data_IF_842780383506
#
_entry.id   IF_842780383506
#
_cell.length_a   1.000
_cell.length_b   1.000
_cell.length_c   1.000
_cell.angle_alpha   90.00
_cell.angle_beta   90.00
_cell.angle_gamma   90.00
#
_symmetry.space_group_name_H-M   'P 1'
#
loop_
_entity.id
_entity.type
_entity.pdbx_description
1 polymer ?
#
# COMPACT_ATOMS: atom_id res chain seq x y z
N UNK A 1 -4.33 24.47 -33.15
CA UNK A 1 -3.90 25.60 -32.26
C UNK A 1 -5.18 25.02 -30.93
N UNK A 2 -5.24 23.80 -30.32
CA UNK A 2 -6.02 23.09 -29.06
C UNK A 2 -5.24 23.41 -28.31
N UNK A 3 -6.48 23.24 -27.45
CA UNK A 3 -6.24 23.11 -25.64
C UNK A 3 -6.40 24.19 -24.53
N UNK A 4 -7.35 25.00 -24.95
CA UNK A 4 -8.00 25.92 -23.42
C UNK A 4 -8.85 24.82 -22.94
N UNK A 5 -8.97 23.76 -22.34
CA UNK A 5 -10.05 23.57 -21.58
C UNK A 5 -9.96 23.55 -19.96
N UNK A 6 -8.96 23.95 -19.61
CA UNK A 6 -8.32 23.45 -18.83
C UNK A 6 -8.27 24.36 -17.30
N UNK A 7 -8.68 25.81 -17.50
CA UNK A 7 -8.27 27.12 -17.12
C UNK A 7 -9.96 27.67 -16.44
N UNK A 8 -10.57 26.96 -16.11
CA UNK A 8 -12.31 27.03 -15.86
C UNK A 8 -12.94 26.47 -14.70
N UNK A 9 -12.42 25.37 -14.11
CA UNK A 9 -13.25 25.06 -12.89
C UNK A 9 -12.99 25.56 -11.41
N UNK A 10 -12.68 26.49 -11.36
CA UNK A 10 -12.59 27.94 -10.37
C UNK A 10 -13.09 27.51 -8.97
N UNK A 11 -14.62 27.81 -9.75
CA UNK A 11 -16.02 28.09 -8.76
C UNK A 11 -17.00 26.48 -8.65
N UNK A 12 -17.34 25.97 -7.55
CA UNK A 12 -17.63 24.68 -7.25
C UNK A 12 -18.87 24.76 -6.97
N UNK A 13 -19.77 24.23 -8.13
CA UNK A 13 -21.06 23.92 -7.83
C UNK A 13 -21.12 22.63 -8.03
N UNK A 14 -19.94 21.23 -8.29
CA UNK A 14 -20.03 20.48 -9.24
C UNK A 14 -19.69 19.23 -8.25
N UNK A 15 -18.97 19.46 -6.94
CA UNK A 15 -18.81 18.44 -6.14
C UNK A 15 -19.68 17.97 -5.49
N UNK A 16 -20.90 18.38 -5.10
CA UNK A 16 -21.67 17.25 -4.17
C UNK A 16 -22.44 16.79 -5.14
N UNK A 17 -22.69 17.31 -6.60
CA UNK A 17 -22.97 16.30 -7.81
C UNK A 17 -22.53 15.43 -8.48
N UNK A 18 -21.29 14.95 -8.36
CA UNK A 18 -19.38 14.10 -8.30
C UNK A 18 -20.08 13.10 -7.14
N UNK A 19 -20.39 13.72 -5.83
CA UNK A 19 -20.19 12.62 -4.99
C UNK A 19 -21.46 12.13 -4.77
N UNK A 20 -22.36 12.55 -5.23
CA UNK A 20 -23.63 11.80 -5.40
C UNK A 20 -23.66 10.76 -6.00
N UNK A 21 -23.27 10.99 -7.51
CA UNK A 21 -22.47 9.74 -8.25
C UNK A 21 -22.20 9.05 -7.85
N UNK A 22 -20.72 8.78 -7.03
CA UNK A 22 -19.97 8.15 -6.67
C UNK A 22 -20.74 7.19 -5.50
N UNK A 23 -21.42 8.06 -4.62
CA UNK A 23 -22.43 7.52 -3.66
C UNK A 23 -23.28 6.59 -3.98
N UNK A 24 -24.25 6.82 -5.33
CA UNK A 24 -24.49 6.06 -6.08
C UNK A 24 -24.04 4.39 -6.49
N UNK A 25 -22.88 4.59 -6.84
CA UNK A 25 -22.15 3.37 -7.30
C UNK A 25 -21.91 2.82 -6.57
N UNK A 26 -21.77 3.39 -5.26
CA UNK A 26 -21.13 2.31 -3.76
C UNK A 26 -22.25 1.91 -3.53
N UNK A 27 -23.46 2.38 -3.53
CA UNK A 27 -24.73 2.02 -3.11
C UNK A 27 -25.07 0.80 -3.75
N UNK A 28 -24.72 0.62 -5.13
CA UNK A 28 -24.78 -0.37 -5.57
C UNK A 28 -24.24 -1.66 -5.75
N UNK A 29 -22.60 -1.54 -5.40
CA UNK A 29 -21.88 -2.36 -4.62
C UNK A 29 -22.69 -2.78 -3.16
N UNK A 30 -22.51 -2.54 -2.36
CA UNK A 30 -23.27 -2.58 -1.47
C UNK A 30 -24.58 -3.85 -1.02
N UNK A 31 -25.28 -3.20 -1.88
CA UNK A 31 -26.73 -3.77 -2.15
C UNK A 31 -26.19 -5.26 -2.65
N UNK A 32 -25.06 -5.10 -4.01
CA UNK A 32 -24.75 -6.84 -4.61
C UNK A 32 -23.95 -7.56 -3.56
N UNK A 33 -23.00 -6.86 -3.08
CA UNK A 33 -22.15 -7.79 -1.74
C UNK A 33 -23.14 -8.23 -0.59
N UNK A 34 -24.52 -7.88 -0.80
CA UNK A 34 -25.14 -8.19 0.40
C UNK A 34 -26.31 -9.51 -0.22
N UNK A 35 -26.38 -9.48 -1.34
CA UNK A 35 -26.62 -10.41 -2.28
C UNK A 35 -26.16 -11.39 -2.33
N UNK A 36 -24.65 -10.98 -2.36
CA UNK A 36 -23.83 -12.18 -2.53
C UNK A 36 -23.65 -12.97 -1.80
N UNK A 37 -23.63 -12.33 -0.10
CA UNK A 37 -23.68 -13.22 1.25
C UNK A 37 -24.94 -13.76 1.52
N UNK A 38 -26.11 -13.13 0.88
CA UNK A 38 -27.58 -13.90 1.31
C UNK A 38 -27.62 -15.52 0.25
N UNK A 39 -26.98 -15.59 -0.76
CA UNK A 39 -26.81 -16.66 -1.59
C UNK A 39 -25.46 -17.45 -0.88
N UNK A 40 -24.81 -17.27 -0.18
CA UNK A 40 -23.59 -17.85 0.59
C UNK A 40 -22.73 -17.62 -0.14
N UNK A 41 -20.85 -18.19 0.43
CA UNK A 41 -19.92 -17.71 0.42
C UNK A 41 -19.69 -18.72 -1.06
N UNK A 42 -20.16 -20.46 -0.96
CA UNK A 42 -19.40 -21.29 -2.32
C UNK A 42 -20.09 -20.44 -3.40
N UNK A 43 -21.36 -19.87 -4.00
CA UNK A 43 -22.04 -19.09 -5.05
C UNK A 43 -20.93 -18.10 -5.07
N UNK A 44 -20.19 -17.28 -4.65
CA UNK A 44 -19.50 -16.34 -5.41
C UNK A 44 -18.07 -17.10 -5.90
N UNK A 45 -17.76 -18.81 -5.23
CA UNK A 45 -16.26 -19.38 -6.06
C UNK A 45 -17.23 -19.50 -7.62
N UNK A 46 -17.96 -20.13 -7.47
CA UNK A 46 -18.98 -20.09 -9.10
C UNK A 46 -19.31 -18.88 -9.75
N UNK A 47 -19.25 -17.79 -9.07
CA UNK A 47 -19.71 -16.73 -9.55
C UNK A 47 -18.40 -16.89 -11.37
N UNK A 48 -18.79 -16.65 -12.16
CA UNK A 48 -18.43 -16.19 -13.44
C UNK A 48 -17.83 -14.92 -13.52
N UNK A 49 -16.02 -15.04 -13.84
CA UNK A 49 -15.41 -13.96 -14.28
C UNK A 49 -15.95 -12.55 -15.11
N UNK A 50 -15.78 -12.97 -15.86
CA UNK A 50 -17.60 -12.06 -16.46
C UNK A 50 -18.53 -11.08 -15.17
N UNK A 51 -18.81 -11.95 -14.65
CA UNK A 51 -19.77 -10.81 -13.21
C UNK A 51 -19.01 -10.01 -12.60
N UNK A 52 -18.14 -10.66 -12.37
CA UNK A 52 -16.57 -9.75 -11.62
C UNK A 52 -16.70 -8.81 -12.36
N UNK A 53 -16.47 -8.92 -13.55
CA UNK A 53 -15.57 -7.86 -14.60
C UNK A 53 -16.30 -6.67 -14.73
N UNK A 54 -17.51 -7.33 -14.84
CA UNK A 54 -18.96 -6.20 -15.14
C UNK A 54 -19.16 -5.92 -13.59
N UNK A 55 -19.21 -5.73 -12.80
CA UNK A 55 -19.16 -5.14 -11.49
C UNK A 55 -17.52 -4.30 -11.07
N UNK A 56 -16.66 -4.37 -11.16
CA UNK A 56 -15.58 -3.87 -11.82
C UNK A 56 -15.53 -2.61 -12.66
N UNK A 57 -16.01 -2.71 -13.56
CA UNK A 57 -16.33 -1.62 -14.95
C UNK A 57 -16.91 -0.50 -14.68
N UNK A 58 -18.22 -1.22 -13.57
CA UNK A 58 -18.89 0.04 -13.17
C UNK A 58 -19.06 0.75 -12.13
N UNK A 59 -17.95 0.01 -11.62
CA UNK A 59 -17.01 1.06 -10.39
C UNK A 59 -15.87 2.42 -10.95
N UNK A 60 -15.07 1.55 -12.33
CA UNK A 60 -14.70 2.68 -12.94
C UNK A 60 -15.41 3.81 -13.42
N UNK A 61 -16.90 3.56 -14.45
CA UNK A 61 -17.49 4.53 -14.89
C UNK A 61 -18.23 5.18 -13.72
N UNK A 62 -18.21 4.92 -12.30
CA UNK A 62 -18.31 5.55 -10.91
C UNK A 62 -17.38 6.76 -10.73
N UNK A 63 -16.09 6.33 -11.15
CA UNK A 63 -14.56 6.75 -10.74
C UNK A 63 -14.36 6.48 -9.43
N UNK A 64 -14.64 5.22 -8.95
CA UNK A 64 -14.66 4.42 -7.85
C UNK A 64 -13.18 3.56 -7.87
N UNK A 65 -12.02 4.13 -8.56
CA UNK A 65 -11.22 2.80 -9.21
C UNK A 65 -10.89 2.04 -7.80
N UNK A 66 -10.32 2.69 -6.59
CA UNK A 66 -9.83 2.11 -5.37
C UNK A 66 -10.89 1.06 -4.73
N UNK A 67 -12.46 1.27 -4.84
CA UNK A 67 -13.40 -0.01 -4.94
C UNK A 67 -13.21 -1.35 -6.11
N UNK A 68 -13.30 -0.41 -7.05
CA UNK A 68 -13.18 -1.67 -8.26
C UNK A 68 -11.44 -2.50 -8.00
N UNK A 69 -10.54 -2.08 -7.80
CA UNK A 69 -8.94 -2.84 -7.37
C UNK A 69 -9.56 -3.92 -6.09
N UNK A 70 -10.02 -2.87 -4.74
CA UNK A 70 -10.44 -3.90 -4.02
C UNK A 70 -11.48 -5.29 -4.38
N UNK A 71 -12.55 -5.13 -5.24
CA UNK A 71 -12.87 -5.97 -6.08
C UNK A 71 -12.28 -7.51 -6.19
N UNK A 72 -11.50 -6.57 -7.16
CA UNK A 72 -10.63 -7.57 -8.19
C UNK A 72 -9.57 -8.39 -7.45
N UNK A 73 -9.38 -8.18 -6.24
CA UNK A 73 -8.54 -8.42 -4.81
C UNK A 73 -9.40 -9.47 -4.43
N UNK A 74 -10.62 -9.20 -4.38
CA UNK A 74 -11.88 -10.27 -3.50
C UNK A 74 -12.00 -11.63 -4.90
N UNK A 75 -12.14 -10.85 -6.28
CA UNK A 75 -12.01 -12.00 -7.40
C UNK A 75 -11.00 -12.69 -7.48
N UNK A 76 -9.77 -12.29 -7.39
CA UNK A 76 -8.60 -13.49 -7.34
C UNK A 76 -8.34 -14.18 -6.14
N UNK A 77 -8.65 -13.92 -4.91
CA UNK A 77 -9.24 -14.86 -3.91
C UNK A 77 -10.10 -15.87 -4.19
N UNK A 78 -11.46 -15.86 -4.81
CA UNK A 78 -12.72 -16.36 -5.07
C UNK A 78 -11.84 -17.57 -6.28
N UNK A 79 -11.16 -17.15 -7.25
CA UNK A 79 -10.39 -17.92 -8.11
C UNK A 79 -8.89 -18.76 -7.90
N UNK A 80 -8.66 -18.07 -6.83
CA UNK A 80 -7.32 -18.67 -6.07
C UNK A 80 -7.27 -19.95 -5.83
N UNK A 81 -7.07 -21.48 -6.13
CA UNK A 81 -6.63 -22.55 -5.99
C UNK A 81 -7.90 -23.27 -5.13
N UNK A 82 -7.21 -23.83 -3.72
CA UNK A 82 -8.49 -24.32 -2.60
C UNK A 82 -8.81 -22.74 -2.07
N UNK A 83 -10.25 -22.50 -2.01
CA UNK A 83 -11.26 -21.88 -1.59
C UNK A 83 -10.37 -22.14 0.01
N UNK A 84 -10.15 -20.37 0.49
CA UNK A 84 -10.71 -20.33 2.45
C UNK A 84 -11.26 -19.72 2.40
N UNK A 85 -12.36 -20.10 3.26
CA UNK A 85 -13.90 -19.31 3.50
C UNK A 85 -13.93 -17.77 4.51
N UNK A 86 -13.30 -18.20 5.27
CA UNK A 86 -12.16 -17.78 6.44
C UNK A 86 -11.95 -15.99 5.69
N UNK A 87 -11.04 -16.31 4.89
CA UNK A 87 -10.16 -14.83 4.55
C UNK A 87 -11.12 -14.60 3.29
N UNK A 88 -11.78 -15.21 2.51
CA UNK A 88 -12.81 -14.56 1.64
C UNK A 88 -13.43 -13.96 2.31
N UNK A 89 -14.27 -14.56 3.22
CA UNK A 89 -15.43 -13.79 4.33
C UNK A 89 -14.82 -12.26 4.59
N UNK A 90 -13.73 -12.20 5.04
CA UNK A 90 -12.98 -10.94 6.10
C UNK A 90 -12.21 -10.23 4.81
N UNK A 91 -12.16 -10.49 3.22
CA UNK A 91 -12.18 -9.98 2.69
C UNK A 91 -13.30 -8.93 2.00
N UNK A 92 -14.49 -9.65 2.11
CA UNK A 92 -15.55 -8.82 1.51
C UNK A 92 -16.31 -8.38 2.54
N UNK A 93 -15.94 -8.67 3.90
CA UNK A 93 -16.26 -7.39 5.30
C UNK A 93 -15.71 -6.75 5.02
N UNK A 94 -14.12 -6.38 4.96
CA UNK A 94 -13.00 -5.53 4.90
C UNK A 94 -14.02 -3.99 3.47
N UNK A 95 -14.35 -4.52 2.35
CA UNK A 95 -14.94 -4.26 1.15
C UNK A 95 -16.68 -3.99 1.42
N UNK A 96 -17.21 -4.05 2.24
CA UNK A 96 -18.81 -3.87 2.61
C UNK A 96 -18.49 -2.44 3.79
N UNK A 97 -17.51 -2.99 4.63
CA UNK A 97 -17.46 -2.32 5.48
C UNK A 97 -16.54 -0.73 5.07
N UNK A 98 -15.73 -0.52 3.77
CA UNK A 98 -15.39 0.34 3.23
C UNK A 98 -16.08 1.02 2.13
N UNK A 99 -17.04 0.15 1.55
CA UNK A 99 -18.32 1.16 1.10
C UNK A 99 -18.91 1.20 1.70
N UNK A 100 -19.50 0.90 2.60
CA UNK A 100 -20.75 1.48 3.57
C UNK A 100 -19.64 3.23 4.11
N UNK A 101 -18.97 2.79 4.80
CA UNK A 101 -18.06 4.34 5.10
C UNK A 101 -18.46 4.99 4.16
N UNK A 102 -18.01 4.84 2.61
CA UNK A 102 -17.75 5.55 1.33
C UNK A 102 -19.36 6.40 1.28
N UNK A 103 -20.51 5.55 1.48
CA UNK A 103 -21.65 5.78 1.14
C UNK A 103 -22.45 7.23 2.21
N UNK A 104 -21.76 6.60 3.61
CA UNK A 104 -21.80 7.62 4.95
C UNK A 104 -20.80 8.28 4.98
N UNK A 105 -20.14 9.00 3.88
CA UNK A 105 -19.09 9.43 4.30
C UNK A 105 -19.29 10.66 5.19
N UNK A 106 -19.91 11.79 4.58
CA UNK A 106 -20.92 12.87 5.88
C UNK A 106 -20.47 12.84 7.29
N UNK A 107 -21.24 11.81 7.68
CA UNK A 107 -21.98 11.22 8.74
C UNK A 107 -20.32 10.68 9.47
N UNK A 108 -19.54 10.45 9.35
CA UNK A 108 -18.10 10.27 9.55
C UNK A 108 -17.10 11.60 10.29
N UNK A 109 -16.72 10.91 11.15
CA UNK A 109 -15.58 11.84 11.78
C UNK A 109 -15.04 12.50 10.58
N UNK A 110 -14.37 13.82 10.74
CA UNK A 110 -14.05 14.83 9.96
C UNK A 110 -12.34 14.52 9.27
N UNK A 111 -11.46 13.49 10.78
CA UNK A 111 -10.74 13.18 10.48
C UNK A 111 -10.40 11.62 9.74
N UNK A 112 -11.37 10.79 9.23
CA UNK A 112 -11.67 9.71 8.99
C UNK A 112 -12.13 9.65 7.27
N UNK A 113 -12.52 11.04 7.04
CA UNK A 113 -12.78 10.92 5.65
C UNK A 113 -11.86 11.11 4.60
N UNK A 114 -10.66 11.63 5.05
CA UNK A 114 -9.57 11.73 3.91
C UNK A 114 -9.17 10.57 3.50
N UNK A 115 -9.47 9.20 4.36
CA UNK A 115 -9.03 7.75 4.40
C UNK A 115 -9.86 7.12 3.55
N UNK A 116 -11.02 7.35 3.97
CA UNK A 116 -11.70 6.65 3.15
C UNK A 116 -12.12 7.41 1.75
N UNK A 117 -11.55 8.19 1.27
CA UNK A 117 -12.02 8.97 -0.13
C UNK A 117 -10.63 8.21 -0.53
N UNK A 118 -9.80 8.48 0.19
CA UNK A 118 -8.73 7.87 -0.46
C UNK A 118 -8.41 5.83 -0.89
N UNK A 119 -8.81 5.52 0.11
CA UNK A 119 -9.13 3.94 -0.47
C UNK A 119 -10.10 3.54 -1.69
N UNK A 120 -11.36 4.64 -1.46
CA UNK A 120 -12.52 4.06 -2.55
C UNK A 120 -11.83 5.08 -3.85
N UNK A 121 -10.44 5.86 -4.35
CA UNK A 121 -9.74 6.03 -5.59
C UNK A 121 -10.16 7.71 -5.29
N UNK A 122 -11.03 7.95 -4.61
CA UNK A 122 -11.77 9.31 -4.90
C UNK A 122 -10.66 10.33 -4.49
N UNK A 123 -9.29 11.04 -4.87
CA UNK A 123 -8.44 11.52 -4.70
C UNK A 123 -8.61 13.10 -4.88
N UNK A 124 -9.27 13.85 -4.31
CA UNK A 124 -9.80 15.58 -4.55
C UNK A 124 -8.50 16.32 -3.80
N UNK A 125 -7.76 15.92 -3.37
CA UNK A 125 -6.76 17.17 -2.88
C UNK A 125 -5.94 17.10 -3.96
N UNK A 126 -5.49 18.44 -4.76
CA UNK A 126 -4.51 19.22 -5.08
C UNK A 126 -3.37 19.26 -4.12
N UNK A 127 -2.12 18.34 -4.67
CA UNK A 127 -0.82 18.55 -4.57
C UNK A 127 -0.52 20.02 -3.71
N UNK A 128 -0.81 21.18 -4.57
CA UNK A 128 -0.10 22.49 -3.90
C UNK A 128 -0.97 22.40 -3.01
N UNK A 129 -2.16 21.91 -2.47
CA UNK A 129 -3.32 22.55 -1.61
C UNK A 129 -2.45 21.38 0.00
N UNK A 130 -2.12 20.65 -0.57
CA UNK A 130 -1.25 19.56 0.85
C UNK A 130 0.02 20.11 1.24
N UNK A 131 0.69 20.82 0.29
CA UNK A 131 2.09 21.66 0.67
C UNK A 131 1.29 22.77 1.64
N UNK A 132 0.50 23.09 1.44
CA UNK A 132 -0.42 24.44 2.00
C UNK A 132 -0.83 24.68 3.86
N UNK A 133 -1.05 22.94 3.89
CA UNK A 133 -2.12 22.79 4.85
C UNK A 133 -1.47 22.77 6.40
N UNK A 134 -0.34 21.51 6.07
CA UNK A 134 0.01 20.97 7.29
C UNK A 134 1.66 21.11 7.23
N UNK A 135 2.24 22.00 8.42
CA UNK A 135 3.61 21.89 8.86
C UNK A 135 4.47 20.22 8.28
N UNK A 136 5.61 20.84 7.29
CA UNK A 136 6.00 19.45 6.39
C UNK A 136 6.99 18.96 7.65
N UNK A 137 7.24 17.73 7.25
CA UNK A 137 8.49 17.26 8.30
C UNK A 137 9.90 17.42 7.54
N UNK A 138 10.80 18.23 8.13
CA UNK A 138 12.07 17.83 7.49
C UNK A 138 12.88 16.97 8.44
N UNK A 139 13.41 16.37 7.26
CA UNK A 139 14.51 15.05 7.55
C UNK A 139 15.46 14.51 6.54
N UNK A 140 16.69 13.61 6.60
CA UNK A 140 16.88 13.18 6.04
C UNK A 140 16.28 11.79 5.33
N UNK A 141 15.70 11.86 4.32
CA UNK A 141 14.84 10.93 4.04
C UNK A 141 15.55 9.51 3.32
N UNK A 142 15.17 8.52 3.48
CA UNK A 142 16.44 7.16 2.42
C UNK A 142 15.18 6.71 1.82
N UNK A 143 15.51 6.38 0.62
CA UNK A 143 14.86 5.49 -0.37
C UNK A 143 15.50 4.01 -0.17
N UNK A 144 14.01 3.55 0.81
CA UNK A 144 13.89 1.88 1.16
C UNK A 144 13.94 1.07 -0.23
N UNK A 145 12.49 1.63 -0.84
CA UNK A 145 11.94 0.91 -2.12
C UNK A 145 11.56 1.70 -2.87
N UNK A 146 11.50 1.30 -4.20
CA UNK A 146 10.84 1.71 -5.46
C UNK A 146 10.10 0.95 -6.36
N UNK A 147 8.57 0.78 -6.30
CA UNK A 147 7.81 -0.29 -7.32
C UNK A 147 7.42 0.19 -8.08
N UNK A 148 7.28 0.62 -9.64
CA UNK A 148 6.64 0.98 -10.85
C UNK A 148 6.26 -0.06 -11.08
N UNK A 149 4.86 0.38 -11.27
CA UNK A 149 3.68 -0.23 -11.74
C UNK A 149 4.02 -0.12 -13.40
N UNK A 150 4.20 -0.68 -14.27
CA UNK A 150 4.07 -0.95 -16.14
C UNK A 150 2.26 -1.67 -16.48
N UNK A 151 1.46 -1.10 -17.43
CA UNK A 151 0.43 -1.57 -18.03
C UNK A 151 0.89 -3.10 -18.53
N UNK A 152 0.28 -3.93 -17.76
CA UNK A 152 0.03 -5.15 -18.33
C UNK A 152 0.08 -5.90 -19.85
N UNK A 153 0.10 -5.01 -20.70
CA UNK A 153 0.45 -5.11 -22.15
C UNK A 153 1.81 -4.93 -22.39
N UNK A 154 2.43 -4.97 -21.50
CA UNK A 154 4.00 -4.37 -22.05
C UNK A 154 4.23 -3.23 -23.05
N UNK A 155 3.65 -2.63 -23.13
CA UNK A 155 3.44 -1.17 -24.08
C UNK A 155 3.44 -0.18 -23.43
N UNK A 156 4.33 0.93 -24.32
CA UNK A 156 4.81 2.30 -23.24
C UNK A 156 3.79 3.15 -23.45
N UNK A 157 2.71 2.78 -23.76
CA UNK A 157 1.26 3.65 -23.99
C UNK A 157 0.50 4.49 -22.58
N UNK A 158 1.60 5.19 -21.78
CA UNK A 158 0.70 6.70 -20.97
C UNK A 158 0.06 6.09 -19.58
N UNK A 159 0.49 4.77 -19.48
CA UNK A 159 0.14 5.21 -17.47
C UNK A 159 1.80 4.54 -17.21
N UNK A 160 2.08 5.26 -15.86
CA UNK A 160 3.14 5.35 -15.10
C UNK A 160 2.35 5.55 -13.82
N UNK A 161 2.55 4.41 -12.72
CA UNK A 161 2.47 4.55 -10.97
C UNK A 161 3.68 4.33 -10.26
N UNK A 162 4.25 4.77 -9.65
CA UNK A 162 5.34 4.48 -8.87
C UNK A 162 5.26 4.63 -7.53
N UNK A 163 5.40 3.74 -6.92
CA UNK A 163 5.47 3.97 -5.57
C UNK A 163 6.73 3.96 -4.85
N UNK A 164 7.29 4.91 -4.18
CA UNK A 164 8.62 4.91 -3.34
C UNK A 164 8.48 4.77 -1.97
N UNK A 165 8.76 3.89 -1.13
CA UNK A 165 9.04 4.11 0.30
C UNK A 165 9.92 4.81 1.06
N UNK A 166 10.22 5.79 1.72
CA UNK A 166 10.88 6.71 2.38
C UNK A 166 11.30 6.38 3.67
N UNK A 167 12.30 6.63 4.52
CA UNK A 167 12.39 6.53 6.19
C UNK A 167 13.14 7.29 6.27
N UNK A 168 12.33 8.51 7.69
CA UNK A 168 13.41 9.57 7.74
C UNK A 168 14.44 9.58 8.72
N UNK A 169 15.47 9.60 8.90
CA UNK A 169 16.66 8.92 9.59
C UNK A 169 17.08 9.77 10.78
N UNK A 170 16.24 10.76 11.12
CA UNK A 170 16.13 11.68 12.24
C UNK A 170 14.90 11.52 12.74
N UNK A 171 13.53 11.23 12.43
CA UNK A 171 12.39 11.28 12.84
C UNK A 171 11.88 9.89 12.90
N UNK A 172 12.32 8.76 12.29
CA UNK A 172 12.01 7.19 12.37
C UNK A 172 11.24 6.86 11.34
N UNK A 173 10.65 8.12 10.84
CA UNK A 173 9.28 8.21 10.24
C UNK A 173 9.17 7.44 9.02
N UNK A 174 8.25 6.70 8.24
CA UNK A 174 8.05 6.01 6.97
C UNK A 174 7.36 7.42 6.47
N UNK A 175 6.84 7.14 5.08
CA UNK A 175 6.31 7.67 4.33
C UNK A 175 6.44 7.11 2.38
N UNK A 176 5.08 6.98 2.11
CA UNK A 176 4.89 7.00 0.79
C UNK A 176 4.52 8.16 0.18
N UNK A 177 5.43 8.41 -0.78
CA UNK A 177 5.50 9.32 -2.08
C UNK A 177 4.94 8.28 -3.44
N UNK A 178 3.75 8.57 -3.73
CA UNK A 178 3.08 8.01 -5.06
C UNK A 178 3.38 8.56 -6.27
N UNK A 179 3.46 8.89 -7.16
CA UNK A 179 3.70 9.60 -8.28
C UNK A 179 3.11 8.48 -9.85
N UNK A 180 1.93 9.12 -9.90
CA UNK A 180 0.98 8.96 -11.20
C UNK A 180 1.07 9.74 -12.49
N UNK A 181 1.48 9.61 -13.49
CA UNK A 181 1.68 10.23 -14.79
C UNK A 181 1.16 9.66 -15.77
N UNK A 182 0.27 10.27 -16.34
CA UNK A 182 -0.52 9.86 -17.98
C UNK A 182 0.41 11.12 -18.92
N UNK A 183 0.62 9.71 -20.18
CA UNK A 183 0.96 10.30 -21.10
C UNK A 183 2.39 11.28 -20.96
N UNK A 184 2.94 10.82 -19.82
CA UNK A 184 4.56 11.63 -20.18
C UNK A 184 5.50 10.62 -20.35
N UNK A 185 6.44 10.60 -21.21
CA UNK A 185 7.37 10.31 -21.98
C UNK A 185 8.84 11.20 -22.04
N UNK A 186 9.96 10.44 -21.73
CA UNK A 186 10.05 9.45 -20.29
C UNK A 186 9.29 10.00 -18.88
N UNK A 187 9.26 8.86 -17.86
CA UNK A 187 9.00 9.68 -16.83
C UNK A 187 9.50 10.43 -16.27
N UNK A 188 9.41 11.50 -14.80
CA UNK A 188 10.30 12.24 -14.49
C UNK A 188 10.66 11.62 -13.42
N UNK A 189 12.41 11.37 -12.98
CA UNK A 189 13.17 10.86 -12.56
C UNK A 189 12.97 11.77 -11.15
N UNK A 190 12.12 12.03 -10.46
CA UNK A 190 11.88 12.75 -9.23
C UNK A 190 12.58 12.16 -7.95
N UNK A 191 12.18 10.68 -7.72
CA UNK A 191 13.01 10.33 -6.95
C UNK A 191 14.07 9.05 -7.32
N UNK A 192 15.04 8.86 -7.34
CA UNK A 192 16.20 8.05 -7.39
C UNK A 192 16.12 6.72 -6.27
N UNK A 193 16.24 5.64 -6.85
CA UNK A 193 16.16 4.48 -5.97
C UNK A 193 18.19 4.33 -5.49
N UNK A 194 17.96 3.93 -4.09
CA UNK A 194 19.19 3.66 -3.15
C UNK A 194 19.60 5.40 -2.42
N UNK A 195 19.01 6.22 -3.17
CA UNK A 195 19.41 7.47 -2.79
C UNK A 195 18.82 8.31 -1.17
N UNK A 196 19.75 9.04 -1.33
CA UNK A 196 18.97 9.76 0.27
C UNK A 196 18.67 11.25 0.08
N UNK A 197 17.73 11.86 0.66
CA UNK A 197 16.62 13.48 0.53
C UNK A 197 17.17 13.89 1.01
N UNK A 198 18.07 15.22 1.26
CA UNK A 198 17.24 16.43 2.11
C UNK A 198 16.45 17.23 1.91
N UNK A 199 15.29 17.27 2.84
CA UNK A 199 14.01 18.03 2.49
C UNK A 199 12.73 17.79 3.74
N UNK A 200 11.75 18.60 2.98
CA UNK A 200 10.18 18.94 3.84
C UNK A 200 9.24 18.00 3.12
N UNK A 201 8.98 16.68 3.56
CA UNK A 201 7.81 16.03 3.16
C UNK A 201 6.38 16.34 3.57
N UNK A 202 5.56 16.39 2.75
CA UNK A 202 4.10 17.35 3.61
C UNK A 202 3.20 15.69 3.38
N UNK A 203 2.61 15.79 4.65
CA UNK A 203 1.89 14.48 4.55
C UNK A 203 -0.05 14.43 3.96
N UNK A 204 -0.42 13.86 3.42
CA UNK A 204 -1.74 14.00 3.44
C UNK A 204 -2.44 13.99 4.74
N UNK A 205 -3.76 14.84 4.66
CA UNK A 205 -4.29 14.86 5.69
C UNK A 205 -5.14 13.47 6.07
N UNK A 206 -5.08 13.04 7.56
CA UNK A 206 -5.68 11.50 8.15
C UNK A 206 -5.27 10.82 9.44
N UNK A 207 -6.04 9.86 10.09
CA UNK A 207 -4.77 9.42 11.55
C UNK A 207 -3.85 8.76 10.65
N UNK A 208 -2.72 8.54 11.22
CA UNK A 208 -1.32 7.87 10.62
C UNK A 208 -1.38 8.13 9.19
N UNK A 209 -0.88 8.86 8.84
CA UNK A 209 -0.54 9.22 7.23
C UNK A 209 0.40 9.11 7.31
N UNK A 210 0.94 7.79 6.03
CA UNK A 210 1.58 8.05 5.33
C UNK A 210 1.92 7.77 3.89
N UNK A 211 0.78 8.48 3.47
CA UNK A 211 1.25 9.44 2.16
C UNK A 211 1.79 10.75 1.91
N UNK A 212 2.97 11.21 1.55
CA UNK A 212 3.25 12.23 1.38
C UNK A 212 3.99 13.02 -0.01
N UNK A 213 3.83 14.06 0.01
CA UNK A 213 4.62 14.77 -1.06
C UNK A 213 6.01 15.28 -1.11
N UNK A 214 6.90 15.68 -1.72
CA UNK A 214 8.19 16.42 -1.55
C UNK A 214 7.73 17.79 -2.08
N UNK A 215 8.45 18.82 -0.82
CA UNK A 215 8.33 20.26 -0.74
C UNK A 215 9.04 20.73 -1.97
N UNK A 216 9.35 22.10 -1.13
CA UNK A 216 9.94 22.55 -2.90
C UNK A 216 10.98 22.53 -2.55
N UNK A 217 12.27 22.45 -1.46
CA UNK A 217 13.68 22.04 -0.90
C UNK A 217 13.56 21.00 -0.71
N UNK A 218 13.78 19.85 -1.83
CA UNK A 218 14.17 18.59 -2.03
C UNK A 218 15.23 18.22 -2.86
N UNK A 219 16.48 18.11 -2.16
CA UNK A 219 17.81 18.20 -2.58
C UNK A 219 18.15 16.47 -2.70
N UNK A 220 18.82 16.08 -3.46
CA UNK A 220 19.79 14.91 -3.59
C UNK A 220 21.04 14.50 -3.08
N UNK A 221 21.23 13.93 -1.94
CA UNK A 221 23.01 13.84 -1.71
C UNK A 221 23.36 12.54 -1.91
N UNK A 222 24.42 12.03 -1.73
CA UNK A 222 25.11 11.25 -2.12
C UNK A 222 25.47 10.08 -0.59
N UNK A 223 24.80 9.58 -0.63
CA UNK A 223 25.57 8.18 0.91
C UNK A 223 26.35 7.90 0.85
N UNK A 224 27.02 8.17 2.15
CA UNK A 224 28.54 7.82 2.33
C UNK A 224 28.27 6.02 3.19
N UNK A 225 27.53 6.09 3.79
CA UNK A 225 27.13 4.90 4.51
C UNK A 225 25.66 4.30 4.31
N UNK A 226 25.24 2.82 4.03
CA UNK A 226 24.09 2.33 3.78
C UNK A 226 23.26 2.48 5.32
N UNK A 227 22.61 3.33 5.33
CA UNK A 227 21.55 3.14 6.45
C UNK A 227 20.76 2.58 6.36
N UNK A 228 19.76 1.96 7.35
CA UNK A 228 18.26 1.36 7.46
C UNK A 228 17.65 1.91 8.63
N UNK A 229 16.23 1.54 8.86
CA UNK A 229 15.45 1.79 9.61
C UNK A 229 15.95 0.66 11.03
N UNK A 230 15.77 0.77 12.03
CA UNK A 230 15.73 0.07 13.10
C UNK A 230 15.03 -1.10 13.14
N UNK A 231 14.81 -2.82 13.02
CA UNK A 231 13.96 -3.12 12.99
C UNK A 231 13.44 -3.72 14.35
N UNK A 232 12.46 -3.62 14.32
CA UNK A 232 11.37 -4.44 15.30
C UNK A 232 11.36 -5.89 15.22
N UNK A 233 10.61 -6.35 16.66
CA UNK A 233 10.35 -8.04 16.37
C UNK A 233 8.88 -8.05 16.07
N UNK A 234 8.54 -9.41 15.42
CA UNK A 234 6.85 -9.73 15.16
C UNK A 234 6.35 -9.13 16.24
N UNK A 235 6.85 -8.96 17.56
CA UNK A 235 5.67 -8.68 18.33
C UNK A 235 5.47 -7.18 18.65
N UNK A 236 6.10 -6.58 18.16
CA UNK A 236 6.68 -5.28 17.72
C UNK A 236 5.58 -4.33 16.65
N UNK A 237 5.45 -5.65 15.51
CA UNK A 237 4.72 -5.51 14.38
C UNK A 237 3.32 -5.76 14.77
N UNK A 238 2.65 -6.41 15.55
CA UNK A 238 1.60 -6.94 15.94
C UNK A 238 1.24 -5.51 16.81
N UNK A 239 1.48 -5.14 17.84
CA UNK A 239 1.20 -3.70 18.50
C UNK A 239 0.77 -2.55 17.55
N UNK A 240 2.37 -2.07 16.77
CA UNK A 240 1.92 -1.09 15.88
C UNK A 240 0.83 -1.19 15.00
N UNK A 241 1.03 -2.30 14.57
CA UNK A 241 -0.55 -2.47 13.34
C UNK A 241 -1.32 -2.19 14.19
N UNK A 242 -1.44 -2.83 15.42
CA UNK A 242 -3.17 -2.81 16.07
C UNK A 242 -3.10 -1.23 16.00
N UNK A 243 -2.49 -0.19 16.58
CA UNK A 243 -2.42 1.28 17.14
C UNK A 243 -2.76 2.01 15.66
N UNK A 244 -1.80 1.46 14.89
CA UNK A 244 -2.61 1.89 13.38
C UNK A 244 -3.81 1.90 12.97
N UNK A 245 -4.44 0.45 13.40
CA UNK A 245 -5.88 0.15 12.35
C UNK A 245 -6.95 0.63 13.52
N UNK A 246 -6.46 0.88 14.93
CA UNK A 246 -7.36 2.00 15.86
C UNK A 246 -7.72 3.44 15.14
N UNK A 247 -6.55 3.63 14.85
CA UNK A 247 -6.24 5.07 14.34
C UNK A 247 -6.79 4.93 12.52
N UNK A 248 -6.69 4.48 11.99
CA UNK A 248 -6.79 3.94 10.48
C UNK A 248 -7.58 3.00 10.31
N UNK A 249 -9.02 2.62 10.27
CA UNK A 249 -9.42 1.25 10.31
C UNK A 249 -9.53 0.57 8.75
N UNK A 250 -9.50 1.36 7.48
CA UNK A 250 -9.00 0.83 6.24
C UNK A 250 -7.65 0.71 5.98
N UNK A 251 -6.65 0.50 6.78
CA UNK A 251 -4.90 1.01 6.35
C UNK A 251 -5.16 -0.39 5.42
N UNK A 252 -4.51 0.08 4.32
CA UNK A 252 -3.98 -1.46 3.35
C UNK A 252 -2.87 -1.73 3.72
N UNK A 253 -1.81 -1.03 3.80
CA UNK A 253 -0.72 -1.66 4.13
C UNK A 253 0.00 -0.53 5.40
N UNK A 254 1.06 -1.54 6.22
CA UNK A 254 1.31 -0.76 7.11
C UNK A 254 2.83 -1.05 6.92
N UNK A 255 4.03 0.14 6.56
CA UNK A 255 5.30 0.04 6.43
C UNK A 255 5.81 -0.79 7.87
N UNK A 256 6.50 -1.52 7.75
CA UNK A 256 7.49 -2.42 9.03
C UNK A 256 8.52 -3.14 8.40
N UNK A 257 9.83 -2.57 9.09
CA UNK A 257 11.23 -3.04 9.37
C UNK A 257 11.32 -4.28 10.46
N UNK A 258 11.52 -5.32 9.95
CA UNK A 258 11.59 -6.16 11.30
C UNK A 258 13.02 -6.98 11.58
N UNK A 259 13.77 -7.18 12.28
CA UNK A 259 14.99 -7.57 12.64
C UNK A 259 15.35 -8.36 13.98
N UNK A 260 16.34 -8.84 14.19
CA UNK A 260 16.60 -9.77 12.97
C UNK A 260 15.67 -10.85 12.90
N UNK A 261 15.41 -11.05 11.34
CA UNK A 261 14.96 -12.18 10.65
C UNK A 261 15.37 -13.02 10.37
N UNK A 262 15.47 -14.57 10.09
CA UNK A 262 15.74 -15.45 9.81
C UNK A 262 14.62 -15.89 8.74
N UNK A 263 14.76 -16.09 7.03
CA UNK A 263 14.13 -16.65 5.94
C UNK A 263 14.64 -18.24 5.84
N UNK A 264 13.13 -19.05 6.18
CA UNK A 264 13.13 -20.14 6.28
C UNK A 264 12.18 -20.77 5.08
N UNK A 265 12.41 -21.75 4.55
CA UNK A 265 11.73 -22.75 3.64
C UNK A 265 10.74 -23.64 4.58
N UNK A 266 9.52 -23.67 4.16
CA UNK A 266 8.24 -24.24 5.27
C UNK A 266 7.55 -25.33 3.98
N UNK A 267 7.31 -26.29 4.10
CA UNK A 267 7.09 -27.24 2.97
C UNK A 267 8.22 -27.43 2.08
N UNK A 268 7.55 -27.15 0.38
CA UNK A 268 8.33 -27.32 -0.73
C UNK A 268 8.43 -26.07 -1.32
N UNK A 269 7.36 -25.05 -1.00
CA UNK A 269 7.39 -23.29 -1.87
C UNK A 269 7.49 -22.15 -1.04
N UNK A 270 7.14 -22.80 0.61
CA UNK A 270 6.75 -21.77 1.49
C UNK A 270 7.51 -21.26 2.21
N UNK A 271 7.90 -19.38 1.77
CA UNK A 271 9.09 -19.22 2.69
C UNK A 271 8.62 -18.72 3.47
N UNK A 272 9.11 -18.31 4.96
CA UNK A 272 8.55 -17.63 6.27
C UNK A 272 9.56 -17.19 6.78
N UNK A 273 9.31 -16.06 7.60
CA UNK A 273 10.19 -15.08 8.56
C UNK A 273 9.96 -15.85 9.76
N UNK A 274 11.04 -15.82 10.29
CA UNK A 274 11.27 -16.51 12.00
C UNK A 274 12.07 -15.44 12.72
N UNK A 275 11.65 -14.93 13.70
CA UNK A 275 12.84 -14.59 14.82
C UNK A 275 13.53 -15.19 15.08
N UNK A 276 14.69 -15.20 15.69
CA UNK A 276 15.89 -16.07 16.22
C UNK A 276 15.23 -16.48 17.25
N UNK A 277 15.26 -15.13 17.94
CA UNK A 277 14.85 -15.71 19.58
C UNK A 277 13.54 -15.91 20.18
N UNK A 278 12.46 -15.57 19.71
CA UNK A 278 10.84 -15.59 20.35
C UNK A 278 10.09 -16.36 19.33
N UNK A 279 10.67 -16.96 17.77
CA UNK A 279 9.84 -18.03 17.18
C UNK A 279 8.91 -17.37 16.51
N UNK A 280 8.75 -16.12 16.67
CA UNK A 280 7.42 -15.45 16.02
C UNK A 280 7.67 -15.58 14.65
N UNK A 281 6.53 -16.25 13.61
CA UNK A 281 6.14 -16.61 12.26
C UNK A 281 5.37 -14.88 11.70
N UNK A 282 6.37 -14.89 10.26
CA UNK A 282 5.97 -13.77 9.35
C UNK A 282 5.72 -14.35 8.06
N UNK A 283 4.30 -14.98 7.87
CA UNK A 283 4.17 -15.17 6.30
C UNK A 283 4.66 -14.24 5.61
N UNK A 284 5.01 -14.39 4.47
CA UNK A 284 5.43 -13.65 3.04
C UNK A 284 4.40 -13.74 1.61
N UNK A 285 3.92 -12.76 1.18
CA UNK A 285 3.31 -12.60 -0.19
C UNK A 285 4.17 -12.19 -1.01
N UNK A 286 3.43 -12.47 -2.40
CA UNK A 286 4.45 -11.88 -3.10
C UNK A 286 4.90 -13.11 -4.52
N UNK A 287 6.12 -12.42 -5.51
CA UNK A 287 6.46 -13.73 -6.36
C UNK A 287 6.76 -14.57 -5.71
N UNK A 288 7.19 -16.02 -6.15
CA UNK A 288 7.97 -16.44 -5.60
C UNK A 288 9.68 -16.45 -5.75
N UNK A 289 10.00 -15.79 -6.73
CA UNK A 289 11.26 -15.43 -7.19
C UNK A 289 11.93 -14.53 -6.07
N UNK A 290 10.91 -13.24 -5.79
CA UNK A 290 11.47 -12.53 -4.88
C UNK A 290 11.51 -13.56 -3.28
N UNK A 291 10.59 -14.38 -2.80
CA UNK A 291 10.94 -15.30 -1.90
C UNK A 291 12.57 -16.24 -1.62
N UNK A 292 12.28 -16.57 -2.60
CA UNK A 292 13.90 -17.31 -3.08
C UNK A 292 15.04 -16.60 -2.93
N UNK A 293 15.05 -15.11 -3.27
CA UNK A 293 16.03 -14.17 -3.40
C UNK A 293 16.39 -13.82 -1.70
N UNK A 294 15.33 -13.80 -1.47
CA UNK A 294 15.15 -13.69 0.20
C UNK A 294 16.02 -14.64 1.18
N UNK A 295 15.84 -15.69 0.97
CA UNK A 295 16.40 -17.19 1.14
C UNK A 295 17.90 -16.87 0.73
N UNK A 296 18.21 -16.89 -0.53
CA UNK A 296 19.69 -16.80 -0.62
C UNK A 296 20.39 -15.60 -0.46
N UNK A 297 19.99 -14.57 0.01
CA UNK A 297 20.73 -13.29 0.37
C UNK A 297 20.78 -13.67 2.31
N UNK A 298 19.92 -14.21 2.62
CA UNK A 298 19.72 -14.58 3.81
C UNK A 298 21.32 -15.58 3.92
N UNK A 299 21.64 -16.81 3.04
CA UNK A 299 22.59 -17.47 3.56
C UNK A 299 22.29 -18.77 4.82
N UNK A 300 21.24 -19.04 5.16
CA UNK A 300 21.06 -19.18 6.81
C UNK A 300 21.10 -18.40 7.93
N UNK A 301 21.66 -17.19 7.36
CA UNK A 301 21.82 -16.16 8.54
C UNK A 301 20.67 -15.02 8.76
N UNK A 302 20.27 -14.55 9.69
CA UNK A 302 19.53 -13.57 10.04
C UNK A 302 19.48 -11.99 8.94
N UNK A 303 18.48 -11.38 9.06
CA UNK A 303 18.90 -9.92 8.08
C UNK A 303 17.67 -9.40 8.58
N UNK A 304 18.15 -8.08 8.34
CA UNK A 304 16.49 -6.86 8.18
C UNK A 304 15.82 -7.04 7.02
N UNK A 305 14.55 -6.83 7.22
CA UNK A 305 13.55 -7.25 6.38
C UNK A 305 12.54 -5.32 6.65
N UNK A 306 12.46 -4.87 5.39
CA UNK A 306 11.61 -4.32 4.82
C UNK A 306 10.61 -4.40 4.16
N UNK A 307 9.39 -4.09 4.58
CA UNK A 307 7.97 -4.44 3.55
C UNK A 307 6.91 -4.04 4.41
N UNK A 308 5.42 -4.32 3.67
CA UNK A 308 4.91 -3.85 3.26
C UNK A 308 3.89 -5.22 4.17
N UNK A 309 3.42 -4.93 5.28
CA UNK A 309 2.00 -5.49 5.88
C UNK A 309 1.00 -5.32 6.02
N UNK A 310 0.24 -6.59 5.34
CA UNK A 310 -1.42 -6.05 5.11
C UNK A 310 -2.42 -6.66 6.12
N UNK A 311 -2.06 -7.10 6.98
CA UNK A 311 -2.73 -7.24 8.49
C UNK A 311 -2.28 -9.25 8.13
N UNK A 312 -2.09 -9.79 7.47
CA UNK A 312 -1.43 -11.33 7.32
C UNK A 312 -0.42 -11.39 6.48
N UNK A 313 0.20 -10.74 5.80
CA UNK A 313 1.57 -11.30 5.25
C UNK A 313 2.06 -10.38 5.09
N UNK A 314 3.54 -10.56 5.14
CA UNK A 314 4.58 -9.19 4.85
C UNK A 314 5.00 -9.44 3.63
N UNK A 315 4.94 -8.46 2.61
CA UNK A 315 5.50 -8.43 0.72
C UNK A 315 7.22 -8.04 1.19
N UNK A 316 7.95 -8.68 1.28
CA UNK A 316 9.50 -8.36 1.24
C UNK A 316 9.72 -7.45 -0.18
N UNK A 317 10.11 -6.26 0.85
CA UNK A 317 10.54 -4.53 -0.22
C UNK A 317 12.08 -4.77 -0.63
N UNK A 318 12.41 -4.78 0.84
CA UNK A 318 14.08 -4.18 0.80
C UNK A 318 14.65 -5.29 2.02
N UNK A 319 16.18 -5.63 1.98
CA UNK A 319 16.56 -6.23 2.64
C UNK A 319 18.18 -5.84 2.80
N UNK A 320 18.48 -6.04 4.08
CA UNK A 320 19.91 -6.22 4.64
C UNK A 320 20.55 -7.23 5.46
N UNK A 321 21.60 -7.46 5.04
CA UNK A 321 22.51 -8.65 5.69
C UNK A 321 22.69 -7.65 6.90
N UNK A 322 22.90 -8.47 8.31
CA UNK A 322 23.71 -7.71 9.17
C UNK A 322 24.80 -8.39 9.66
N UNK A 323 25.77 -7.39 9.69
CA UNK A 323 27.36 -7.81 10.17
C UNK A 323 27.55 -9.06 10.96
N UNK A 324 27.82 -10.16 10.53
CA UNK A 324 28.13 -11.23 11.62
C UNK A 324 28.15 -10.78 13.17
N UNK A 325 27.58 -11.44 13.87
CA UNK A 325 28.15 -11.30 15.54
C UNK A 325 29.64 -11.37 14.90
N UNK A 326 30.72 -11.15 15.99
CA UNK A 326 31.88 -11.86 15.88
C UNK A 326 31.30 -13.37 16.61
N UNK A 327 31.33 -14.24 16.12
CA UNK A 327 31.09 -15.37 16.88
C UNK A 327 32.28 -16.27 16.66
N UNK A 328 32.96 -16.39 17.83
CA UNK A 328 34.07 -17.27 18.04
C UNK A 328 33.35 -18.64 17.37
N UNK A 329 34.35 -19.66 16.62
CA UNK A 329 33.81 -20.75 16.02
C UNK A 329 33.94 -21.63 16.87
N UNK A 330 32.93 -22.14 17.15
CA UNK A 330 32.94 -23.22 18.06
C UNK A 330 34.10 -24.36 17.70
N UNK A 331 35.25 -24.69 18.78
CA UNK A 331 36.14 -25.33 19.01
C UNK A 331 35.54 -26.85 17.79
N UNK A 332 36.12 -27.36 16.86
CA UNK A 332 36.10 -28.91 16.61
C UNK A 332 36.70 -29.20 17.58
#
# INVERSE_FOLDING_TARGET
>A
MPYLWWRAALEQPQAPALLARQQQGAEALAAWLQRLLEHGLPCAHYLFTSLWQSRIRRLEEYDLPGLAAALGQVEARCHAGALDPDALLAALGELYSLTHAFVHLPQLPAAEQPAVRLRAGVNQLDRGWVRGMQPGVADTWLVLNQRTEQDARGRWWGWYHRATWLWGATTGRYALVVETDINVLPPPKRILPWGQYQGILHFYPGAGPLRAIPGKAWEWQETEEPQRPLGGSPWQLAYTYAAAVEEQPWLSVWPVTLSPMLPVLTGLTDVQLVHPLDQGLVPLRGELPAQWQLLATGGGGPLAVFGEWDGRALLPLAQWILPASPTTPPAL
#
